data_IF_292844662912
#
_entry.id   IF_292844662912
#
_cell.length_a   1.000
_cell.length_b   1.000
_cell.length_c   1.000
_cell.angle_alpha   90.00
_cell.angle_beta   90.00
_cell.angle_gamma   90.00
#
_symmetry.space_group_name_H-M   'P 1'
#
loop_
_entity.id
_entity.type
_entity.pdbx_description
1 polymer ?
#
# COMPACT_ATOMS: atom_id res chain seq x y z
N UNK A 1 -22.68 37.99 27.84
CA UNK A 1 -23.72 37.64 26.75
C UNK A 1 -23.06 38.72 26.01
N UNK A 2 -22.78 37.99 24.58
CA UNK A 2 -23.00 36.50 24.06
C UNK A 2 -21.95 36.04 23.16
N UNK A 3 -21.43 35.13 23.38
CA UNK A 3 -20.70 34.61 22.72
C UNK A 3 -20.94 34.31 21.07
N UNK A 4 -20.47 34.27 20.21
CA UNK A 4 -19.55 34.13 19.21
C UNK A 4 -19.97 32.28 19.10
N UNK A 5 -20.88 31.38 18.26
CA UNK A 5 -20.63 30.19 18.02
C UNK A 5 -20.86 29.70 16.61
N UNK A 6 -19.11 29.63 16.26
CA UNK A 6 -18.87 28.21 15.53
C UNK A 6 -17.87 28.31 14.88
N UNK A 7 -16.64 28.16 15.60
CA UNK A 7 -15.48 27.35 15.73
C UNK A 7 -15.65 26.25 15.62
N UNK A 8 -15.22 25.36 14.47
CA UNK A 8 -15.24 23.88 14.18
C UNK A 8 -14.24 23.40 13.43
N UNK A 9 -12.83 23.11 13.35
CA UNK A 9 -11.76 22.82 13.47
C UNK A 9 -11.72 22.06 12.11
N UNK A 10 -11.43 22.05 11.36
CA UNK A 10 -11.13 20.83 9.92
C UNK A 10 -9.72 20.97 9.43
N UNK A 11 -8.63 21.55 9.98
CA UNK A 11 -7.18 20.74 9.60
C UNK A 11 -7.11 19.29 9.84
N UNK A 12 -6.80 19.08 8.28
CA UNK A 12 -6.08 17.58 7.14
C UNK A 12 -7.00 16.90 6.77
N UNK A 13 -7.46 17.20 5.70
CA UNK A 13 -7.77 16.07 4.77
C UNK A 13 -6.65 16.30 3.40
N UNK A 14 -5.69 15.31 3.42
CA UNK A 14 -5.13 14.79 2.26
C UNK A 14 -5.43 13.73 2.22
N UNK A 15 -6.11 12.60 1.74
CA UNK A 15 -5.53 11.00 1.34
C UNK A 15 -5.15 10.95 0.13
N UNK A 16 -4.34 10.28 1.22
CA UNK A 16 -2.90 9.70 -0.11
C UNK A 16 -3.68 7.99 -0.40
N UNK A 17 -3.81 7.88 -1.47
CA UNK A 17 -4.67 7.08 -1.95
C UNK A 17 -3.83 5.87 -3.01
N UNK A 18 -3.08 5.21 -2.67
CA UNK A 18 -1.77 4.34 -3.18
C UNK A 18 -2.69 3.27 -3.49
N UNK A 19 -2.67 2.95 -5.09
CA UNK A 19 -2.88 1.53 -5.15
C UNK A 19 -3.90 0.44 -4.48
N UNK A 20 -5.06 0.82 -4.41
CA UNK A 20 -5.85 0.06 -3.15
C UNK A 20 -5.51 -0.12 -1.71
N UNK A 21 -4.61 1.31 -0.95
CA UNK A 21 -4.35 1.30 0.13
C UNK A 21 -4.77 2.66 0.32
N UNK A 22 -5.50 2.87 1.67
CA UNK A 22 -5.43 4.47 1.94
C UNK A 22 -4.57 4.15 3.09
N UNK A 23 -3.76 5.52 3.55
CA UNK A 23 -2.67 5.91 4.82
C UNK A 23 -3.56 7.47 5.44
N UNK A 24 -4.21 7.21 6.72
CA UNK A 24 -4.46 7.98 6.91
C UNK A 24 -3.14 8.72 7.99
N UNK A 25 -2.68 10.19 7.12
CA UNK A 25 -1.69 10.90 7.20
C UNK A 25 -1.92 12.15 8.46
N UNK A 26 -1.78 11.74 9.66
CA UNK A 26 -0.91 12.69 10.58
C UNK A 26 0.26 13.11 10.54
N UNK A 27 0.52 14.46 10.74
CA UNK A 27 2.47 14.85 10.41
C UNK A 27 2.97 13.78 11.57
N UNK A 28 3.84 12.49 10.80
CA UNK A 28 4.50 12.06 11.47
C UNK A 28 5.79 11.35 10.70
N UNK A 29 6.93 11.13 11.51
CA UNK A 29 8.19 10.78 10.94
C UNK A 29 8.05 9.73 10.00
N UNK A 30 9.00 9.73 8.96
CA UNK A 30 9.59 8.53 8.36
C UNK A 30 9.92 7.25 9.73
N UNK A 31 9.00 6.27 10.39
CA UNK A 31 8.80 5.48 11.02
C UNK A 31 7.49 5.34 12.21
N UNK A 32 6.44 5.90 11.75
CA UNK A 32 5.80 6.58 12.87
C UNK A 32 4.36 5.02 12.20
N UNK A 33 3.92 4.30 12.70
CA UNK A 33 2.83 3.67 13.04
C UNK A 33 1.18 4.72 12.50
N UNK A 34 0.52 3.92 11.27
CA UNK A 34 -0.84 4.25 10.54
C UNK A 34 -1.60 3.75 10.43
N UNK A 35 -2.76 4.37 10.37
CA UNK A 35 -3.95 3.24 9.89
C UNK A 35 -3.74 2.82 8.31
N UNK A 36 -4.03 1.73 8.14
CA UNK A 36 -3.73 1.31 6.59
C UNK A 36 -5.28 0.42 6.76
N UNK A 37 -5.98 1.06 5.39
CA UNK A 37 -7.11 0.22 5.19
C UNK A 37 -6.50 -0.61 3.81
N UNK A 38 -6.81 -1.74 3.88
CA UNK A 38 -6.79 -3.10 2.83
C UNK A 38 -7.63 -3.22 2.28
N UNK A 39 -7.59 -3.02 1.02
CA UNK A 39 -8.76 -4.14 0.09
C UNK A 39 -8.34 -5.50 -0.14
N UNK A 40 -9.41 -6.08 -0.31
CA UNK A 40 -9.36 -7.73 -0.04
C UNK A 40 -10.71 -7.99 -0.81
N UNK A 41 -10.38 -9.75 -1.31
CA UNK A 41 -11.08 -10.40 -2.28
C UNK A 41 -11.25 -9.92 -3.82
N UNK A 42 -12.21 -10.12 -4.59
CA UNK A 42 -12.24 -9.90 -5.71
C UNK A 42 -12.91 -8.61 -6.28
N UNK A 43 -12.16 -7.77 -7.07
CA UNK A 43 -12.30 -6.24 -7.11
C UNK A 43 -11.97 -5.62 -5.86
N UNK A 44 -11.45 -5.80 -4.37
CA UNK A 44 -11.23 -5.12 -3.54
C UNK A 44 -12.42 -4.90 -2.41
N UNK A 45 -13.87 -5.13 -3.01
CA UNK A 45 -14.79 -4.89 -2.45
C UNK A 45 -15.37 -5.09 -1.07
N UNK A 46 -14.38 -5.92 -0.65
CA UNK A 46 -14.38 -5.63 1.35
C UNK A 46 -12.73 -4.89 1.28
N UNK A 47 -13.06 -4.46 2.36
CA UNK A 47 -12.05 -3.75 3.38
C UNK A 47 -11.91 -4.56 4.69
N UNK A 48 -10.41 -4.43 4.95
CA UNK A 48 -9.70 -4.52 6.20
C UNK A 48 -8.92 -3.23 7.13
N UNK A 49 -9.09 -2.92 8.34
CA UNK A 49 -8.07 -2.18 8.52
C UNK A 49 -7.27 -2.66 10.06
N UNK A 50 -6.14 -1.98 9.68
CA UNK A 50 -5.32 -1.91 11.43
C UNK A 50 -4.55 -0.74 11.10
N UNK A 51 -3.51 -1.06 12.55
CA UNK A 51 -2.51 -0.25 12.51
C UNK A 51 -0.98 -0.68 12.20
N UNK A 52 -0.20 0.33 11.15
CA UNK A 52 1.07 -0.64 11.01
C UNK A 52 2.11 0.57 10.26
N UNK A 53 2.94 0.31 9.27
CA UNK A 53 4.11 0.77 8.97
C UNK A 53 4.25 -0.52 7.61
N UNK A 54 4.80 0.77 6.30
CA UNK A 54 4.91 0.05 5.17
C UNK A 54 6.77 -0.66 5.79
N UNK A 55 6.79 -1.68 5.33
CA UNK A 55 8.14 -2.40 5.12
C UNK A 55 8.66 -2.28 3.89
N UNK A 56 7.95 -2.10 2.70
CA UNK A 56 8.72 -2.55 1.49
C UNK A 56 7.30 -2.98 0.51
N UNK A 57 7.44 -2.62 -0.48
CA UNK A 57 6.70 -2.82 -1.72
C UNK A 57 7.65 -3.34 -3.11
N UNK A 58 7.26 -3.83 -3.76
CA UNK A 58 7.33 -4.94 -5.18
C UNK A 58 6.19 -4.44 -6.18
N UNK A 59 6.68 -3.91 -7.26
CA UNK A 59 5.59 -4.29 -8.51
C UNK A 59 6.33 -4.79 -9.51
N UNK A 60 5.90 -6.03 -9.51
CA UNK A 60 5.97 -6.57 -11.25
C UNK A 60 5.39 -6.59 -12.43
N UNK A 61 6.28 -6.41 -13.63
CA UNK A 61 4.37 -6.46 -14.58
C UNK A 61 5.25 -7.72 -15.57
N UNK A 62 4.26 -8.66 -16.15
CA UNK A 62 4.32 -9.71 -16.72
C UNK A 62 3.62 -9.73 -18.09
N UNK A 63 3.96 -11.09 -18.78
CA UNK A 63 2.55 -10.80 -19.87
C UNK A 63 1.35 -11.04 -19.72
N UNK A 64 0.61 -11.41 -18.52
CA UNK A 64 -0.32 -11.69 -18.10
C UNK A 64 -1.22 -10.50 -17.24
N UNK A 65 -0.40 -9.64 -16.47
CA UNK A 65 -1.23 -8.52 -15.82
C UNK A 65 0.31 -8.25 -15.18
N UNK A 66 -0.17 -7.23 -13.99
CA UNK A 66 1.00 -6.54 -13.01
C UNK A 66 0.85 -6.82 -11.51
N UNK A 67 2.11 -7.29 -10.93
CA UNK A 67 1.76 -7.93 -9.27
C UNK A 67 2.11 -6.80 -8.66
N UNK A 68 1.26 -6.24 -7.26
CA UNK A 68 1.75 -5.25 -6.30
C UNK A 68 1.84 -6.47 -4.97
N UNK A 69 2.86 -6.54 -4.57
CA UNK A 69 3.09 -7.07 -3.21
C UNK A 69 3.50 -5.62 -2.13
N UNK A 70 2.96 -5.48 -1.19
CA UNK A 70 3.05 -4.60 -0.09
C UNK A 70 3.13 -5.51 1.24
N UNK A 71 3.96 -5.40 2.01
CA UNK A 71 4.32 -6.04 3.17
C UNK A 71 4.77 -4.86 4.49
N UNK A 72 3.36 -5.09 5.44
CA UNK A 72 3.88 -4.21 6.58
C UNK A 72 4.07 -4.73 7.90
N UNK A 73 4.65 -4.14 8.83
CA UNK A 73 4.33 -4.95 10.21
C UNK A 73 3.33 -3.82 11.00
N UNK A 74 2.43 -4.60 11.79
CA UNK A 74 1.69 -4.25 12.17
C UNK A 74 1.62 -3.34 14.03
N UNK A 75 1.16 -2.63 14.71
CA UNK A 75 1.40 -2.50 15.67
C UNK A 75 1.50 -3.74 16.93
N UNK A 76 0.88 -4.91 16.83
CA UNK A 76 1.65 -6.26 17.38
C UNK A 76 2.29 -6.63 16.97
N UNK A 77 3.42 -6.23 16.02
CA UNK A 77 4.71 -6.99 15.30
C UNK A 77 4.58 -7.64 14.78
N UNK A 78 2.90 -7.98 13.80
CA UNK A 78 2.71 -9.42 12.82
C UNK A 78 3.19 -8.48 11.96
N UNK A 79 3.29 -9.39 11.08
CA UNK A 79 3.96 -8.93 9.17
C UNK A 79 2.37 -9.24 9.13
N UNK A 80 1.65 -8.16 7.68
CA UNK A 80 0.81 -8.60 6.63
C UNK A 80 0.99 -8.03 5.34
N UNK A 81 1.38 -9.37 4.61
CA UNK A 81 1.21 -9.06 3.20
C UNK A 81 -0.24 -8.95 2.57
N UNK A 82 0.02 -7.64 1.83
CA UNK A 82 -1.13 -7.73 1.16
C UNK A 82 -0.38 -7.58 -0.41
N UNK A 83 -1.35 -8.52 -1.06
CA UNK A 83 -1.10 -8.78 -2.66
C UNK A 83 -1.92 -7.89 -4.07
N UNK A 84 -1.88 -7.48 -4.82
CA UNK A 84 -2.92 -7.00 -5.76
C UNK A 84 -2.43 -7.98 -7.39
N UNK A 85 -3.24 -8.39 -7.86
CA UNK A 85 -3.06 -8.98 -9.14
C UNK A 85 -4.50 -8.65 -9.80
N UNK A 86 -3.54 -7.68 -11.09
CA UNK A 86 -4.07 -7.44 -12.02
C UNK A 86 -3.74 -7.75 -13.42
N UNK A 87 -5.33 -8.51 -13.95
CA UNK A 87 -5.09 -9.02 -15.46
C UNK A 87 -4.92 -7.87 -16.78
N UNK A 88 -4.13 -7.96 -17.67
CA UNK A 88 -3.86 -7.11 -18.57
C UNK A 88 -5.12 -7.39 -19.40
N UNK A 89 -6.56 -8.12 -19.36
CA UNK A 89 -7.30 -8.64 -20.35
C UNK A 89 -8.56 -8.21 -19.51
N UNK A 90 -8.09 -7.95 -18.52
CA UNK A 90 -9.34 -7.38 -17.90
C UNK A 90 -9.48 -5.94 -17.63
N UNK A 91 -8.24 -5.20 -18.02
CA UNK A 91 -7.60 -4.16 -18.22
C UNK A 91 -7.77 -3.51 -19.76
N UNK A 92 -8.04 -4.19 -20.19
CA UNK A 92 -7.81 -4.38 -21.43
C UNK A 92 -9.75 -4.01 -21.55
N UNK A 93 -10.19 -5.11 -21.20
CA UNK A 93 -12.03 -5.24 -21.34
C UNK A 93 -13.16 -3.35 -21.12
N UNK A 94 -12.37 -3.23 -19.84
CA UNK A 94 -12.64 -1.94 -19.22
C UNK A 94 -12.45 -0.12 -19.34
N UNK A 95 -11.13 0.00 -20.33
CA UNK A 95 -10.58 0.78 -21.23
C UNK A 95 -10.97 1.08 -22.11
N UNK A 96 -11.37 2.37 -22.55
CA UNK A 96 -11.34 2.92 -24.29
C UNK A 96 -10.17 2.81 -24.71
N UNK A 97 -9.62 2.19 -25.23
CA UNK A 97 -8.65 2.05 -26.25
C UNK A 97 -8.61 3.07 -27.52
N UNK A 98 -9.36 4.14 -27.77
CA UNK A 98 -9.22 4.87 -29.18
C UNK A 98 -8.55 5.68 -28.71
N UNK A 99 -8.32 6.44 -27.49
CA UNK A 99 -7.66 7.50 -27.06
C UNK A 99 -6.31 7.76 -26.58
N UNK A 100 -5.24 7.62 -26.99
CA UNK A 100 -3.92 7.89 -26.73
C UNK A 100 -3.89 8.31 -25.65
N UNK A 101 -4.38 8.96 -24.50
CA UNK A 101 -4.59 9.84 -23.51
C UNK A 101 -4.23 8.69 -22.21
N UNK A 102 -5.73 7.88 -22.53
CA UNK A 102 -5.54 6.76 -21.70
C UNK A 102 -3.86 5.93 -21.60
N UNK A 103 -3.37 5.55 -22.55
CA UNK A 103 -2.09 4.47 -22.59
C UNK A 103 -1.28 5.71 -21.55
N UNK A 104 -1.02 7.14 -21.66
CA UNK A 104 -0.12 8.02 -20.98
C UNK A 104 -0.49 7.56 -19.67
N UNK A 105 -1.40 7.68 -19.46
CA UNK A 105 -2.35 7.81 -17.76
C UNK A 105 -2.30 6.51 -17.50
N UNK A 106 -2.44 5.25 -17.82
CA UNK A 106 -1.99 3.88 -17.61
C UNK A 106 -1.07 4.02 -16.83
N UNK A 107 0.34 4.36 -18.13
CA UNK A 107 1.83 3.75 -17.80
C UNK A 107 2.46 5.27 -17.21
N UNK A 108 1.74 6.29 -16.80
CA UNK A 108 2.68 7.45 -16.05
C UNK A 108 2.47 7.76 -14.46
N UNK A 109 3.43 8.19 -14.43
CA UNK A 109 3.22 8.63 -12.63
C UNK A 109 2.46 9.93 -12.74
N UNK A 110 0.79 8.92 -12.37
CA UNK A 110 0.00 10.16 -12.28
C UNK A 110 -0.80 9.61 -12.65
N UNK A 111 -1.87 8.64 -13.42
CA UNK A 111 -2.75 8.02 -14.40
C UNK A 111 -2.96 6.94 -13.22
N UNK A 112 -4.48 7.63 -12.08
CA UNK A 112 -4.41 6.66 -11.01
C UNK A 112 -5.59 5.33 -12.03
N UNK A 113 -4.49 4.02 -11.62
CA UNK A 113 -4.59 3.30 -10.83
C UNK A 113 -5.82 2.62 -10.74
N UNK A 114 -6.59 2.58 -11.37
CA UNK A 114 -8.08 2.07 -11.63
C UNK A 114 -8.15 0.79 -10.94
N UNK A 115 -8.60 0.83 -9.69
CA UNK A 115 -9.08 -0.18 -8.37
C UNK A 115 -8.96 -1.82 -9.02
N UNK A 116 -8.43 -2.32 -9.87
CA UNK A 116 -8.91 -3.59 -10.52
C UNK A 116 -8.09 -4.88 -10.16
N UNK A 117 -8.07 -5.56 -10.34
CA UNK A 117 -7.47 -6.91 -9.87
C UNK A 117 -8.25 -7.19 -8.52
N UNK A 118 -7.54 -9.14 -8.13
CA UNK A 118 -7.85 -9.40 -7.25
C UNK A 118 -6.58 -9.33 -6.08
N UNK A 119 -7.42 -9.10 -4.63
CA UNK A 119 -6.71 -8.36 -3.22
C UNK A 119 -6.34 -9.56 -2.44
N UNK A 120 -5.41 -10.07 -2.27
CA UNK A 120 -5.33 -11.07 -0.96
C UNK A 120 -4.65 -10.33 -0.09
N UNK A 121 -4.63 -11.19 1.18
CA UNK A 121 -4.06 -10.37 2.59
C UNK A 121 -3.73 -11.86 3.07
N UNK A 122 -2.21 -11.96 3.57
CA UNK A 122 -1.93 -12.90 4.41
C UNK A 122 -1.18 -12.08 5.63
N UNK A 123 -1.84 -12.77 6.92
CA UNK A 123 -0.59 -12.21 8.12
C UNK A 123 -0.13 -12.97 8.79
N UNK A 124 1.16 -13.23 9.20
CA UNK A 124 2.59 -13.96 9.77
C UNK A 124 3.01 -13.81 10.78
N UNK A 125 3.40 -14.16 11.21
CA UNK A 125 4.10 -13.71 13.01
C UNK A 125 5.52 -13.77 13.14
N UNK A 126 6.68 -13.76 12.04
CA UNK A 126 7.60 -13.67 11.87
C UNK A 126 8.15 -13.05 10.33
N UNK A 127 9.41 -12.84 10.37
CA UNK A 127 10.09 -12.29 9.25
C UNK A 127 10.25 -13.72 8.73
N UNK A 128 10.99 -14.58 8.89
CA UNK A 128 11.35 -15.97 8.60
C UNK A 128 9.94 -16.63 7.75
N UNK A 129 8.81 -16.32 8.04
CA UNK A 129 7.57 -17.08 7.54
C UNK A 129 7.49 -15.82 5.89
N UNK A 130 8.23 -15.39 5.84
CA UNK A 130 7.59 -14.63 4.63
C UNK A 130 8.87 -14.90 3.51
N UNK A 131 9.42 -16.00 3.77
CA UNK A 131 10.38 -16.58 2.62
C UNK A 131 9.55 -17.57 1.91
N UNK A 132 9.61 -17.19 0.28
CA UNK A 132 9.08 -17.86 -0.32
C UNK A 132 7.47 -17.42 -0.84
N UNK A 133 7.17 -16.67 0.15
CA UNK A 133 5.60 -15.60 -0.12
C UNK A 133 6.19 -14.53 -0.42
N UNK A 134 6.78 -13.46 -0.74
CA UNK A 134 7.54 -12.34 -1.35
C UNK A 134 8.78 -12.46 -2.31
N UNK A 135 8.33 -11.60 -3.06
CA UNK A 135 9.85 -11.44 -3.68
C UNK A 135 10.70 -11.60 -3.22
N UNK A 136 12.04 -12.03 -3.64
CA UNK A 136 13.01 -12.03 -2.76
C UNK A 136 13.49 -10.82 -2.58
N UNK A 137 13.66 -9.62 -3.46
CA UNK A 137 14.46 -8.35 -2.84
C UNK A 137 13.60 -7.57 -2.13
N UNK A 138 12.43 -8.22 -2.04
CA UNK A 138 11.40 -7.56 -0.72
C UNK A 138 11.88 -8.32 0.29
N UNK A 139 12.16 -9.37 0.36
CA UNK A 139 12.26 -10.05 1.57
C UNK A 139 13.81 -9.92 2.19
N UNK A 140 14.33 -9.74 1.53
CA UNK A 140 16.10 -8.90 1.72
C UNK A 140 16.14 -7.46 2.64
N UNK A 141 15.16 -6.99 2.25
CA UNK A 141 14.63 -5.37 2.88
C UNK A 141 14.12 -5.76 3.99
N UNK A 142 13.24 -6.53 3.71
CA UNK A 142 12.29 -6.13 5.36
C UNK A 142 12.71 -7.39 6.13
N UNK A 143 13.62 -8.11 6.20
CA UNK A 143 14.54 -8.94 6.89
C UNK A 143 15.63 -7.86 7.28
N UNK A 144 16.30 -7.15 6.90
CA UNK A 144 16.96 -5.82 7.02
C UNK A 144 16.94 -5.09 7.61
N UNK A 145 15.61 -4.41 7.69
CA UNK A 145 14.58 -3.39 8.52
C UNK A 145 13.98 -4.26 9.66
N UNK A 146 14.20 -5.57 10.23
CA UNK A 146 13.35 -6.34 11.24
C UNK A 146 14.73 -6.11 11.75
N UNK A 147 15.80 -6.81 11.44
CA UNK A 147 17.27 -6.93 12.37
C UNK A 147 18.01 -5.84 12.65
N UNK A 148 17.59 -4.60 12.08
CA UNK A 148 18.40 -3.24 11.89
C UNK A 148 17.79 -2.66 12.41
N UNK A 149 18.18 -1.16 13.04
CA UNK A 149 16.92 -0.13 13.51
C UNK A 149 17.03 0.82 12.43
N UNK A 150 16.28 1.15 12.18
CA UNK A 150 16.06 2.50 11.18
C UNK A 150 17.16 3.55 10.81
N UNK A 151 17.45 3.61 11.83
CA UNK A 151 18.47 5.23 11.93
C UNK A 151 19.60 4.53 12.71
N UNK A 152 20.71 4.65 12.73
CA UNK A 152 22.10 3.90 12.99
C UNK A 152 22.87 5.67 13.07
N UNK A 153 23.15 6.01 14.18
CA UNK A 153 24.43 7.21 14.93
C UNK A 153 25.54 6.84 14.43
N UNK A 154 26.14 6.98 13.41
CA UNK A 154 27.25 6.32 13.43
C UNK A 154 28.45 7.53 13.93
N UNK A 155 29.61 6.95 14.95
CA UNK A 155 30.23 7.33 15.69
C UNK A 155 31.27 7.95 14.75
N UNK A 156 31.31 8.67 13.82
CA UNK A 156 32.37 9.48 13.06
C UNK A 156 32.20 10.61 13.05
#
# INVERSE_FOLDING_TARGET
MTTDPNDLSGTGTVEERESGVTVVKAPAEPGDLRQIVLRVGPGGGRKQRFVGRLLGESREYDKAGMNVVRVYVSRKGKYVVHRRESNWREMFAAIDWTDWKNWRELLGVGGGEREWGDYTVEIVDSPAELDGRIPEHIYRTVVDIAENPTSQDLQI
#
